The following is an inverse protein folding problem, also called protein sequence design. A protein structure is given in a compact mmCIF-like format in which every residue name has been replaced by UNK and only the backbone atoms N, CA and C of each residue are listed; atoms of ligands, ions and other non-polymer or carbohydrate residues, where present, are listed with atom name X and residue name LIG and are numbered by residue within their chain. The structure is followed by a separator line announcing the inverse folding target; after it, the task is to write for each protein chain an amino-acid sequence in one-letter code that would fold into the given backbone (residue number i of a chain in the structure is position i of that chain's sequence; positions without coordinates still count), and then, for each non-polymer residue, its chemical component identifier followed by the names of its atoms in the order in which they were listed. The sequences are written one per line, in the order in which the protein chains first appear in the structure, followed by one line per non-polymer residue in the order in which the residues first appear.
data_IF_664757494770
#
_entry.id   IF_664757494770
#
_cell.length_a   1.000
_cell.length_b   1.000
_cell.length_c   1.000
_cell.angle_alpha   90.00
_cell.angle_beta   90.00
_cell.angle_gamma   90.00
#
_symmetry.space_group_name_H-M   'P 1'
#
loop_
_entity.id
_entity.type
_entity.pdbx_description
1 polymer ?
#
# COMPACT_ATOMS: atom_id res chain seq x y z
N UNK A 1 17.36 3.25 15.07
CA UNK A 1 16.79 1.92 13.79
C UNK A 1 15.97 2.36 12.39
N UNK A 2 16.61 2.31 11.79
CA UNK A 2 15.80 2.55 10.26
C UNK A 2 15.17 1.77 9.61
N UNK A 3 14.05 1.75 9.58
CA UNK A 3 12.82 1.13 8.84
C UNK A 3 12.44 1.87 7.52
N UNK A 4 12.37 1.26 6.47
CA UNK A 4 12.03 1.52 5.34
C UNK A 4 10.79 0.81 4.49
N UNK A 5 9.66 1.49 4.63
CA UNK A 5 8.39 1.29 3.80
C UNK A 5 8.23 1.68 2.49
N UNK A 6 7.61 0.89 1.58
CA UNK A 6 7.36 1.15 0.45
C UNK A 6 6.20 1.50 -0.01
N UNK A 7 5.52 2.44 -0.66
CA UNK A 7 4.47 2.36 -1.20
C UNK A 7 4.03 3.09 -2.85
N UNK A 8 3.23 2.47 -3.26
CA UNK A 8 3.24 3.10 -5.06
C UNK A 8 1.72 4.40 -4.97
N UNK A 9 1.42 4.79 -5.08
CA UNK A 9 0.44 5.94 -5.47
C UNK A 9 0.04 5.97 -7.25
N UNK A 10 -1.59 5.17 -7.05
CA UNK A 10 -2.01 5.55 -8.39
C UNK A 10 -3.14 6.56 -8.43
N UNK A 11 -2.57 7.37 -9.14
CA UNK A 11 -3.22 8.63 -9.53
C UNK A 11 -4.71 8.65 -10.12
N UNK A 12 -5.44 9.36 -10.08
CA UNK A 12 -6.85 9.17 -10.74
C UNK A 12 -6.70 10.07 -12.10
N UNK A 13 -6.64 9.70 -13.10
CA UNK A 13 -6.28 10.32 -14.52
C UNK A 13 -7.83 11.10 -15.09
N UNK A 14 -8.60 11.66 -14.04
CA UNK A 14 -9.63 12.60 -14.50
C UNK A 14 -9.39 14.05 -14.19
N UNK A 15 -10.21 14.84 -15.53
CA UNK A 15 -10.78 16.28 -15.11
C UNK A 15 -11.50 16.76 -13.49
N UNK A 16 -11.70 15.69 -12.96
CA UNK A 16 -12.29 16.04 -11.51
C UNK A 16 -11.31 17.12 -10.68
N UNK A 17 -11.99 17.85 -10.34
CA UNK A 17 -11.42 18.92 -9.29
C UNK A 17 -11.31 18.43 -7.76
N UNK A 18 -9.90 17.30 -7.71
CA UNK A 18 -9.14 17.35 -6.22
C UNK A 18 -10.40 15.47 -6.12
N UNK A 19 -9.72 14.56 -6.06
CA UNK A 19 -10.19 13.19 -6.15
C UNK A 19 -9.90 12.77 -4.57
N UNK A 20 -10.64 12.14 -4.10
CA UNK A 20 -10.12 11.54 -2.88
C UNK A 20 -9.12 11.00 -2.59
N UNK A 21 -8.28 10.76 -1.48
CA UNK A 21 -7.17 9.95 -1.22
C UNK A 21 -7.72 8.72 -0.36
N UNK A 22 -7.10 7.44 -0.85
CA UNK A 22 -8.14 5.69 -0.24
C UNK A 22 -6.87 5.22 -0.26
N UNK A 23 -5.97 5.53 0.82
CA UNK A 23 -4.48 4.02 1.57
C UNK A 23 -5.50 2.89 1.59
N UNK A 24 -4.52 1.95 1.16
CA UNK A 24 -5.16 0.66 1.08
C UNK A 24 -3.66 0.29 1.66
N UNK A 25 -4.01 -0.87 2.52
CA UNK A 25 -3.03 -1.33 3.43
C UNK A 25 -4.08 -2.78 3.61
N UNK A 26 -3.16 -3.88 2.96
CA UNK A 26 -3.64 -5.51 2.86
C UNK A 26 -2.43 -6.27 3.85
N UNK A 27 -2.87 -6.02 5.01
CA UNK A 27 -1.91 -7.09 5.85
C UNK A 27 -2.60 -8.63 6.37
N UNK A 28 -1.52 -9.48 6.43
CA UNK A 28 -2.12 -10.67 6.34
C UNK A 28 -0.62 -11.08 7.41
N UNK A 29 -0.92 -10.98 8.92
CA UNK A 29 -0.14 -11.19 10.26
C UNK A 29 0.05 -12.70 10.46
N UNK A 30 1.12 -12.99 10.10
CA UNK A 30 1.96 -14.73 10.33
C UNK A 30 0.96 -15.71 10.97
N UNK A 31 0.50 -16.89 10.63
CA UNK A 31 1.34 -17.95 11.08
C UNK A 31 2.32 -18.65 10.47
N UNK A 32 2.00 -18.96 9.01
CA UNK A 32 2.67 -19.97 8.33
C UNK A 32 3.12 -19.40 6.59
N UNK A 33 2.76 -17.97 6.65
CA UNK A 33 2.83 -17.55 5.20
C UNK A 33 3.40 -16.67 5.15
N UNK A 34 3.81 -16.00 3.98
CA UNK A 34 4.93 -14.83 3.85
C UNK A 34 3.56 -13.65 4.21
N UNK A 35 3.95 -12.11 5.08
CA UNK A 35 3.09 -11.25 4.80
C UNK A 35 2.75 -10.85 3.55
N UNK A 36 1.60 -10.65 3.52
CA UNK A 36 0.87 -10.06 1.97
C UNK A 36 1.71 -9.22 1.71
N UNK A 37 1.89 -8.44 0.24
CA UNK A 37 1.92 -7.20 0.30
C UNK A 37 0.42 -6.86 -0.92
N UNK A 38 0.63 -5.19 -0.32
CA UNK A 38 -0.27 -4.19 -0.83
C UNK A 38 -0.47 -4.30 -2.29
N UNK A 39 0.96 -3.93 -2.53
CA UNK A 39 1.21 -3.85 -3.74
C UNK A 39 0.70 -5.02 -4.93
N UNK A 40 0.91 -6.29 -4.29
CA UNK A 40 1.30 -7.26 -5.50
C UNK A 40 0.12 -7.64 -5.46
N UNK A 41 -1.08 -7.65 -4.49
CA UNK A 41 -2.46 -8.14 -4.33
C UNK A 41 -3.32 -7.44 -4.36
N UNK A 42 -3.36 -6.12 -3.76
CA UNK A 42 -4.54 -5.16 -3.54
C UNK A 42 -4.63 -4.49 -4.92
N UNK A 43 -3.02 -4.09 -5.55
CA UNK A 43 -3.19 -3.53 -6.85
C UNK A 43 -2.91 -3.59 -7.63
N UNK A 44 -2.05 -5.54 -7.75
CA UNK A 44 -1.98 -5.86 -8.89
C UNK A 44 -2.55 -7.30 -9.48
N UNK A 45 -3.57 -7.32 -8.53
CA UNK A 45 -4.44 -8.59 -8.97
C UNK A 45 -6.13 -7.79 -8.49
N UNK A 46 -6.23 -7.14 -7.19
CA UNK A 46 -7.82 -6.74 -6.93
C UNK A 46 -8.14 -5.35 -7.55
N UNK A 47 -7.58 -4.03 -7.14
CA UNK A 47 -8.19 -2.76 -6.98
C UNK A 47 -7.42 -1.79 -7.81
N UNK A 48 -6.24 -2.14 -8.02
CA UNK A 48 -5.62 -1.43 -8.90
C UNK A 48 -5.87 -1.33 -10.39
N UNK A 49 -4.44 -0.23 -11.21
CA UNK A 49 -5.15 -0.37 -12.65
C UNK A 49 -4.83 -1.24 -13.82
N UNK A 50 -3.69 -2.28 -12.91
CA UNK A 50 -3.09 -2.67 -13.82
C UNK A 50 -3.27 -4.15 -13.31
N UNK A 51 -3.25 -4.58 -14.47
CA UNK A 51 -2.85 -6.46 -13.57
C UNK A 51 -1.88 -7.18 -14.76
N UNK A 52 -1.32 -7.66 -14.34
CA UNK A 52 0.01 -8.87 -14.86
C UNK A 52 -0.97 -10.08 -15.69
N UNK A 53 -0.36 -10.34 -16.66
CA UNK A 53 -0.91 -11.04 -18.04
C UNK A 53 0.40 -12.57 -18.04
N UNK A 54 -0.59 -13.49 -17.87
CA UNK A 54 -0.18 -14.75 -17.94
C UNK A 54 0.38 -15.06 -19.67
N UNK A 55 1.38 -14.36 -19.84
CA UNK A 55 2.11 -14.49 -21.48
C UNK A 55 3.66 -14.47 -21.00
N UNK A 56 4.38 -15.52 -22.11
CA UNK A 56 5.78 -15.59 -22.18
C UNK A 56 6.39 -14.39 -21.94
N UNK A 57 5.50 -12.85 -22.14
CA UNK A 57 6.22 -11.57 -22.32
C UNK A 57 5.95 -10.61 -21.23
N UNK A 58 6.16 -10.04 -20.27
CA UNK A 58 5.67 -9.28 -19.12
C UNK A 58 4.94 -8.32 -19.96
N UNK A 59 3.77 -8.46 -19.80
CA UNK A 59 2.49 -7.53 -20.60
C UNK A 59 1.79 -7.09 -19.00
N UNK A 60 0.82 -6.10 -19.26
CA UNK A 60 -0.18 -5.03 -18.62
C UNK A 60 -1.51 -5.42 -18.53
N UNK A 61 -2.62 -5.71 -18.30
CA UNK A 61 -3.64 -5.39 -18.78
C UNK A 61 -4.40 -4.44 -17.75
N UNK A 62 -5.00 -3.39 -18.53
CA UNK A 62 -6.01 -2.69 -17.58
C UNK A 62 -7.13 -3.04 -16.94
N UNK A 63 -7.30 -2.39 -15.93
CA UNK A 63 -8.31 -3.36 -15.06
C UNK A 63 -9.45 -1.49 -15.46
N UNK A 64 -10.29 -2.43 -16.07
CA UNK A 64 -11.51 -1.32 -16.12
C UNK A 64 -12.35 -0.64 -14.90
N UNK A 65 -11.97 -1.99 -14.02
CA UNK A 65 -12.75 -1.30 -12.35
C UNK A 65 -12.17 -1.11 -11.64
N UNK A 66 -10.73 -0.55 -11.70
CA UNK A 66 -9.81 0.06 -10.71
C UNK A 66 -10.59 0.84 -9.63
N UNK A 67 -10.11 1.10 -8.40
CA UNK A 67 -10.53 2.04 -7.71
C UNK A 67 -10.22 3.58 -7.70
N UNK A 68 -8.84 3.63 -8.72
CA UNK A 68 -8.41 5.02 -9.07
C UNK A 68 -9.20 5.71 -10.33
N UNK A 69 -10.39 4.90 -11.19
CA UNK A 69 -11.35 5.44 -11.46
C UNK A 69 -12.13 6.39 -10.57
N UNK A 70 -12.54 6.24 -9.41
CA UNK A 70 -12.71 7.09 -8.53
C UNK A 70 -12.04 8.19 -7.36
N UNK A 71 -11.37 7.62 -6.79
CA UNK A 71 -10.46 7.81 -6.07
C UNK A 71 -8.49 7.66 -6.30
N UNK A 72 -7.65 8.74 -5.53
CA UNK A 72 -6.27 8.45 -5.88
C UNK A 72 -6.26 7.33 -4.75
N UNK A 73 -5.00 6.33 -5.12
CA UNK A 73 -5.03 4.84 -4.18
C UNK A 73 -3.56 5.09 -4.12
N UNK A 74 -3.16 4.86 -2.68
CA UNK A 74 -1.75 4.65 -1.93
C UNK A 74 -2.07 3.26 -1.33
N UNK A 75 -1.08 2.25 -2.06
CA UNK A 75 -1.07 0.66 -1.41
C UNK A 75 0.64 1.03 -0.67
N UNK A 76 0.09 1.15 0.76
CA UNK A 76 1.38 0.70 1.17
C UNK A 76 2.15 -0.76 1.86
N UNK A 77 3.22 -0.90 1.68
CA UNK A 77 4.02 -2.41 2.16
C UNK A 77 4.37 -2.31 3.87
N UNK A 78 3.41 -2.63 4.48
CA UNK A 78 3.87 -2.84 6.13
C UNK A 78 3.62 -4.37 6.44
N UNK A 79 3.98 -4.36 7.47
CA UNK A 79 5.17 -3.87 8.16
C UNK A 79 6.65 -4.41 7.22
N UNK A 80 7.96 -3.62 8.03
CA UNK A 80 8.97 -4.15 7.36
C UNK A 80 9.19 -5.71 7.00
N UNK A 81 10.14 -6.00 5.73
CA UNK A 81 9.94 -7.37 5.43
C UNK A 81 9.02 -7.89 4.40
N UNK A 82 7.83 -7.36 4.41
CA UNK A 82 6.85 -7.54 3.33
C UNK A 82 7.84 -7.11 1.73
N UNK A 83 7.72 -7.46 1.23
CA UNK A 83 8.15 -7.62 -0.29
C UNK A 83 9.59 -6.10 -0.28
N UNK A 84 9.33 -5.16 -1.12
CA UNK A 84 10.08 -4.07 -0.79
C UNK A 84 10.06 -3.28 0.09
N UNK A 85 9.33 -3.11 1.53
CA UNK A 85 9.72 -2.62 2.83
C UNK A 85 10.39 -3.59 3.25
N UNK A 86 11.61 -2.99 3.77
CA UNK A 86 12.85 -3.51 4.58
C UNK A 86 13.81 -2.64 5.64
N UNK A 87 13.92 -3.30 6.44
CA UNK A 87 14.97 -2.89 7.64
C UNK A 87 16.69 -3.07 7.50
N UNK A 88 17.94 -2.18 8.00
CA UNK A 88 18.89 -2.36 8.44
C UNK A 88 19.01 -3.16 9.61
N UNK A 89 18.13 -4.07 10.49
CA UNK A 89 18.41 -3.98 11.87
C UNK A 89 18.01 -5.48 11.21
N UNK A 90 18.11 -6.65 11.43
CA UNK A 90 17.33 -7.57 11.67
C UNK A 90 16.52 -8.34 12.73
N UNK A 91 16.81 -7.80 13.80
CA UNK A 91 15.86 -8.24 14.88
C UNK A 91 14.95 -7.27 14.81
N UNK A 92 14.98 -6.27 14.11
CA UNK A 92 13.23 -5.75 14.10
C UNK A 92 11.99 -7.20 13.52
N UNK A 93 12.69 -7.77 12.38
CA UNK A 93 11.37 -8.89 12.08
C UNK A 93 11.35 -10.02 13.12
N UNK A 94 11.87 -10.23 14.27
CA UNK A 94 11.85 -11.17 15.13
C UNK A 94 10.64 -10.24 16.12
N UNK A 95 10.91 -9.17 16.26
CA UNK A 95 10.16 -7.93 17.02
C UNK A 95 8.40 -7.40 16.48
N UNK A 96 8.67 -7.61 15.14
CA UNK A 96 7.41 -7.12 14.94
C UNK A 96 5.69 -7.90 15.23
N UNK A 97 5.04 -6.44 15.41
CA UNK A 97 3.59 -6.91 15.92
C UNK A 97 2.81 -5.50 15.45
N UNK A 98 1.48 -6.00 15.97
CA UNK A 98 0.35 -5.08 15.76
C UNK A 98 0.37 -2.96 15.93
N UNK A 99 1.34 -3.39 17.47
CA UNK A 99 1.41 -1.89 18.15
C UNK A 99 2.70 -1.25 16.99
N UNK A 100 3.62 -2.58 16.31
CA UNK A 100 5.18 -1.70 15.79
C UNK A 100 4.50 -1.13 14.54
N UNK A 101 3.58 -2.29 13.82
CA UNK A 101 3.26 -1.85 12.44
C UNK A 101 2.42 -0.47 12.05
N UNK A 102 1.53 -0.41 13.26
CA UNK A 102 0.64 0.76 13.31
C UNK A 102 1.32 2.02 13.92
N UNK A 103 2.50 1.75 14.92
CA UNK A 103 3.50 3.10 14.61
C UNK A 103 3.73 3.12 13.75
N UNK A 104 4.45 2.77 12.88
CA UNK A 104 5.34 2.60 11.55
C UNK A 104 4.84 3.11 10.64
N UNK A 105 3.29 2.72 10.13
CA UNK A 105 2.31 2.83 9.21
C UNK A 105 1.82 4.38 9.50
N UNK A 106 1.32 4.61 10.81
CA UNK A 106 1.49 6.12 11.27
C UNK A 106 2.55 6.83 10.79
N UNK A 107 3.78 7.10 11.27
CA UNK A 107 4.83 7.63 10.80
C UNK A 107 5.36 8.08 10.00
N UNK A 108 4.72 6.95 9.03
CA UNK A 108 4.80 6.97 7.27
C UNK A 108 3.83 7.77 6.62
N UNK A 109 2.36 7.51 7.11
CA UNK A 109 1.32 8.79 6.26
C UNK A 109 1.72 9.80 6.73
N UNK A 110 2.24 10.50 7.84
CA UNK A 110 2.65 11.91 8.48
C UNK A 110 3.86 12.32 7.38
N UNK A 111 5.09 11.23 7.21
CA UNK A 111 6.19 11.71 6.54
C UNK A 111 5.46 11.91 4.91
N UNK A 112 4.86 11.07 4.84
CA UNK A 112 4.03 10.93 2.91
C UNK A 112 3.21 12.24 2.67
N UNK A 113 2.14 12.45 3.78
CA UNK A 113 2.12 13.74 3.43
C UNK A 113 2.50 14.92 3.89
N UNK A 114 3.45 14.92 4.44
CA UNK A 114 5.19 16.20 4.40
C UNK A 114 5.55 16.08 3.26
N UNK A 115 5.68 14.87 2.33
CA UNK A 115 6.47 14.91 1.11
C UNK A 115 5.23 15.01 0.03
N UNK A 116 4.50 15.14 -0.03
CA UNK A 116 3.52 15.49 -0.96
C UNK A 116 2.35 16.22 -0.16
N UNK A 117 2.55 17.51 0.04
CA UNK A 117 1.60 18.32 0.68
C UNK A 117 0.31 18.38 0.03
N UNK A 118 0.58 18.24 -1.59
CA UNK A 118 -0.71 18.70 -2.45
C UNK A 118 -2.32 18.01 -2.15
N UNK A 119 -1.86 16.71 -1.59
CA UNK A 119 -2.66 15.41 -0.68
C UNK A 119 -3.12 16.05 0.51
N UNK A 120 -2.94 16.78 1.40
CA UNK A 120 -3.30 17.30 2.82
C UNK A 120 -4.68 17.90 2.72
N UNK A 121 -5.15 18.16 1.79
CA UNK A 121 -6.71 18.92 1.75
C UNK A 121 -7.76 17.68 1.39
N UNK A 122 -7.55 16.84 0.91
CA UNK A 122 -8.06 15.79 0.25
C UNK A 122 -8.66 15.13 1.74
N UNK A 123 -10.02 14.39 1.57
CA UNK A 123 -10.33 13.42 2.62
C UNK A 123 -9.27 12.34 2.04
N UNK A 124 -9.50 11.78 3.56
CA UNK A 124 -8.06 10.48 3.42
C UNK A 124 -9.04 9.29 3.93
N UNK A 125 -9.33 7.75 3.51
CA UNK A 125 -9.41 6.96 3.85
C UNK A 125 -8.50 5.93 4.00
N UNK A 126 -8.94 4.70 4.95
CA UNK A 126 -8.00 3.84 5.01
C UNK A 126 -8.81 2.67 4.82
N UNK A 127 -8.41 1.66 3.81
CA UNK A 127 -8.97 0.80 3.73
C UNK A 127 -8.13 -0.61 3.93
N UNK A 128 -8.06 -1.86 3.58
CA UNK A 128 -7.86 -3.45 3.78
C UNK A 128 -8.69 -4.12 3.83
N UNK A 129 -8.05 -5.74 3.62
CA UNK A 129 -8.38 -7.04 3.87
C UNK A 129 -7.71 -7.18 5.01
N UNK A 130 -8.39 -8.33 5.50
CA UNK A 130 -8.05 -9.81 6.26
C UNK A 130 -7.27 -8.77 7.62
N UNK A 131 -6.02 -9.36 7.68
CA UNK A 131 -5.36 -8.54 9.33
C UNK A 131 -5.16 -6.70 9.18
N UNK A 132 -6.01 -6.49 8.28
CA UNK A 132 -6.07 -5.23 8.21
C UNK A 132 -6.77 -4.66 9.15
N UNK A 133 -7.95 -5.00 9.25
CA UNK A 133 -9.28 -4.93 10.14
C UNK A 133 -8.42 -4.48 11.27
N UNK A 134 -7.43 -5.50 11.79
CA UNK A 134 -6.88 -4.89 13.25
C UNK A 134 -5.68 -3.73 13.36
#
# INVERSE_FOLDING_TARGET
MRRHLLAHLAERDTRVARPELVGNMNLRVRSESPSCSSIGYGEAEELGPLFPQDNSQPKLKLNPYSWNNAANLLSLESPVGVRFSYTNTSSDISELGDTITAKDSHTFIIKWFRRFPQFRSHKFYISGESYAGI
#
